data_IF_054545830355
#
_entry.id   IF_054545830355
#
_cell.length_a   1.000
_cell.length_b   1.000
_cell.length_c   1.000
_cell.angle_alpha   90.00
_cell.angle_beta   90.00
_cell.angle_gamma   90.00
#
_symmetry.space_group_name_H-M   'P 1'
#
loop_
_entity.id
_entity.type
_entity.pdbx_description
1 polymer ?
#
# COMPACT_ATOMS: atom_id res chain seq x y z
N UNK A 1 11.08 0.81 10.09
CA UNK A 1 10.00 0.33 9.00
C UNK A 1 9.24 -0.77 10.13
N UNK A 2 9.63 -1.84 10.50
CA UNK A 2 8.92 -2.88 11.91
C UNK A 2 8.00 -1.51 12.92
N UNK A 3 8.70 -0.41 13.47
CA UNK A 3 8.03 0.17 14.55
C UNK A 3 6.35 1.10 13.24
N UNK A 4 6.88 1.31 12.31
CA UNK A 4 5.93 1.97 11.27
C UNK A 4 4.72 0.48 10.79
N UNK A 5 5.05 -0.21 11.05
CA UNK A 5 4.29 -1.34 10.57
C UNK A 5 3.32 -1.96 11.80
N UNK A 6 4.24 -1.45 13.06
CA UNK A 6 3.01 -2.23 14.14
C UNK A 6 2.46 -0.57 14.56
N UNK A 7 3.33 0.45 14.48
CA UNK A 7 2.26 1.73 14.29
C UNK A 7 0.53 1.58 13.32
N UNK A 8 0.52 1.07 12.55
CA UNK A 8 -0.04 1.14 10.80
C UNK A 8 -1.06 0.29 11.70
N UNK A 9 -0.88 -1.12 11.96
CA UNK A 9 -1.65 -2.17 12.26
C UNK A 9 -2.79 -1.97 13.54
N UNK A 10 -1.90 -1.32 14.30
CA UNK A 10 -2.63 -1.11 15.76
C UNK A 10 -3.79 0.52 15.41
N UNK A 11 -3.63 1.33 14.54
CA UNK A 11 -4.04 2.70 14.65
C UNK A 11 -5.10 2.85 13.01
N UNK A 12 -4.48 1.76 12.46
CA UNK A 12 -5.42 1.74 11.13
C UNK A 12 -5.16 2.65 10.20
N UNK A 13 -3.86 3.36 10.67
CA UNK A 13 -2.94 4.70 10.12
C UNK A 13 -2.20 4.05 8.44
N UNK A 14 -1.96 5.72 8.34
CA UNK A 14 -0.87 4.90 7.24
C UNK A 14 0.43 5.11 8.26
N UNK A 15 1.48 4.02 8.24
CA UNK A 15 2.62 4.39 8.20
C UNK A 15 3.40 5.01 7.80
N UNK A 16 4.87 5.93 8.06
CA UNK A 16 5.59 6.65 7.67
C UNK A 16 6.65 6.00 7.62
N UNK A 17 8.14 5.86 6.99
CA UNK A 17 9.52 5.69 7.34
C UNK A 17 10.00 6.34 6.64
N UNK A 18 10.88 7.37 7.22
CA UNK A 18 12.06 7.65 6.38
C UNK A 18 13.70 7.23 6.47
N UNK A 19 14.32 6.78 5.53
CA UNK A 19 15.36 6.37 5.96
C UNK A 19 16.43 7.06 4.49
N UNK A 20 17.89 7.21 4.98
CA UNK A 20 18.65 6.88 3.89
C UNK A 20 19.03 6.40 2.86
N UNK A 21 20.15 6.64 1.82
CA UNK A 21 20.29 5.74 0.85
C UNK A 21 20.65 4.57 1.20
N UNK A 22 21.12 3.49 -0.10
CA UNK A 22 22.46 2.15 0.34
C UNK A 22 21.71 1.57 1.46
N UNK A 23 22.38 1.37 2.36
CA UNK A 23 21.89 0.56 3.82
C UNK A 23 21.02 0.75 4.15
N UNK A 24 20.71 2.08 4.29
CA UNK A 24 18.99 2.31 4.91
C UNK A 24 17.91 1.92 4.40
N UNK A 25 18.10 1.80 2.51
CA UNK A 25 17.26 1.36 1.88
C UNK A 25 17.17 0.06 1.50
N UNK A 26 18.23 -0.66 1.67
CA UNK A 26 18.01 -2.14 1.53
C UNK A 26 17.72 -2.57 3.04
N UNK A 27 17.94 -1.87 4.33
CA UNK A 27 17.59 -2.70 5.41
C UNK A 27 15.89 -2.46 5.53
N UNK A 28 15.19 -1.77 4.52
CA UNK A 28 13.78 -1.77 4.31
C UNK A 28 13.04 -2.63 3.98
N UNK A 29 13.61 -3.42 2.73
CA UNK A 29 13.08 -4.13 1.80
C UNK A 29 12.45 -5.47 2.70
N UNK A 30 12.95 -6.30 3.69
CA UNK A 30 11.92 -7.32 4.46
C UNK A 30 10.61 -6.93 4.93
N UNK A 31 10.55 -5.58 5.33
CA UNK A 31 9.36 -4.75 6.28
C UNK A 31 8.60 -4.38 5.07
N UNK A 32 9.21 -4.17 3.60
CA UNK A 32 8.17 -3.64 2.12
C UNK A 32 7.31 -4.60 1.80
N UNK A 33 8.04 -6.26 1.60
CA UNK A 33 7.78 -7.16 1.85
C UNK A 33 6.61 -7.61 2.90
N UNK A 34 7.15 -7.94 3.85
CA UNK A 34 5.80 -8.15 5.06
C UNK A 34 4.71 -7.53 4.84
N UNK A 35 5.14 -5.74 4.58
CA UNK A 35 3.60 -5.13 4.58
C UNK A 35 2.97 -5.34 3.33
N UNK A 36 3.20 -5.53 2.30
CA UNK A 36 3.01 -5.86 1.24
C UNK A 36 2.02 -7.07 1.36
N UNK A 37 2.36 -8.48 1.87
CA UNK A 37 1.60 -9.50 2.15
C UNK A 37 0.36 -9.52 3.13
N UNK A 38 0.49 -9.05 3.74
CA UNK A 38 -0.22 -8.13 5.04
C UNK A 38 -1.13 -7.19 5.09
N UNK A 39 -0.92 -6.67 3.83
CA UNK A 39 -1.50 -5.63 3.57
C UNK A 39 -2.10 -4.37 4.49
N UNK A 40 -0.38 -3.89 5.24
CA UNK A 40 -0.60 -3.16 5.65
C UNK A 40 0.21 -1.67 5.03
N UNK A 41 -0.86 -0.31 5.47
CA UNK A 41 -0.55 0.48 4.96
C UNK A 41 0.50 1.31 5.15
N UNK A 42 1.38 1.52 4.50
CA UNK A 42 2.67 2.37 4.60
C UNK A 42 3.32 3.28 3.32
N UNK A 43 4.04 4.47 3.69
CA UNK A 43 4.80 5.06 2.66
C UNK A 43 6.08 4.92 3.58
N UNK A 44 7.04 4.53 2.53
CA UNK A 44 8.22 4.46 2.70
C UNK A 44 9.07 5.93 1.97
N UNK A 45 10.01 7.00 2.52
CA UNK A 45 10.67 7.36 1.80
C UNK A 45 11.85 7.42 1.99
N UNK A 46 12.95 7.00 1.21
CA UNK A 46 14.38 6.47 0.90
C UNK A 46 14.89 7.97 0.12
N UNK A 47 16.04 8.24 0.87
CA UNK A 47 17.54 9.21 0.18
C UNK A 47 17.88 8.64 -1.45
N UNK A 48 18.52 9.13 -1.85
CA UNK A 48 19.04 8.62 -3.24
C UNK A 48 20.14 9.75 -3.38
N UNK A 49 21.24 9.51 -3.95
CA UNK A 49 22.38 10.28 -4.41
C UNK A 49 21.96 11.07 -5.80
N UNK A 50 22.61 12.29 -6.10
CA UNK A 50 22.16 12.95 -6.78
C UNK A 50 22.11 12.66 -8.09
N UNK A 51 21.15 13.24 -8.71
CA UNK A 51 20.68 12.95 -10.44
C UNK A 51 21.89 12.26 -11.06
N UNK A 52 23.24 12.97 -10.85
CA UNK A 52 24.35 12.41 -12.06
C UNK A 52 24.80 11.73 -11.80
N UNK A 53 25.22 11.18 -10.50
CA UNK A 53 25.45 10.03 -9.56
C UNK A 53 24.75 8.59 -9.95
N UNK A 54 23.39 8.62 -10.44
CA UNK A 54 22.88 7.58 -10.57
C UNK A 54 23.49 6.83 -11.68
N UNK A 55 23.46 5.12 -10.97
CA UNK A 55 23.69 4.32 -12.36
C UNK A 55 25.53 4.39 -12.35
N UNK A 56 26.08 5.21 -11.31
CA UNK A 56 27.58 5.04 -11.12
C UNK A 56 28.51 4.24 -10.34
N UNK A 57 27.90 3.33 -9.60
CA UNK A 57 28.45 2.92 -8.43
C UNK A 57 28.53 3.55 -6.86
N UNK A 58 27.51 5.09 -6.84
CA UNK A 58 28.20 6.30 -5.89
C UNK A 58 27.92 5.56 -4.59
N UNK A 59 28.80 6.05 -3.84
CA UNK A 59 29.14 6.00 -2.66
C UNK A 59 27.29 5.55 -2.05
N UNK A 60 26.97 4.49 -1.12
CA UNK A 60 25.25 4.08 -0.43
C UNK A 60 24.58 4.45 -2.21
N UNK A 61 24.49 4.73 -3.57
CA UNK A 61 23.84 3.91 -4.24
C UNK A 61 23.30 2.39 -4.07
N UNK A 62 21.96 2.66 -4.90
CA UNK A 62 21.63 1.39 -4.57
C UNK A 62 20.35 1.92 -5.33
N UNK A 63 19.96 0.89 -6.30
CA UNK A 63 18.62 0.51 -6.95
C UNK A 63 17.34 -0.11 -6.23
N UNK A 64 17.07 1.11 -5.09
CA UNK A 64 15.87 0.67 -4.52
C UNK A 64 14.51 0.81 -5.39
N UNK A 65 14.63 1.22 -6.43
CA UNK A 65 12.82 0.80 -7.09
C UNK A 65 13.29 -0.42 -7.97
N UNK A 66 14.13 -1.22 -8.42
CA UNK A 66 14.30 -2.28 -8.85
C UNK A 66 13.83 -3.28 -7.73
N UNK A 67 14.39 -3.32 -6.89
CA UNK A 67 14.31 -3.96 -5.45
C UNK A 67 12.71 -3.77 -4.86
N UNK A 68 12.03 -2.54 -5.03
CA UNK A 68 11.07 -2.65 -4.40
C UNK A 68 9.62 -2.97 -5.41
N UNK A 69 9.70 -2.77 -6.45
CA UNK A 69 8.91 -3.07 -7.60
C UNK A 69 7.86 -4.64 -7.47
N UNK A 70 8.67 -5.69 -6.95
CA UNK A 70 7.75 -6.85 -6.79
C UNK A 70 7.28 -6.74 -5.80
N UNK A 71 7.43 -6.08 -4.69
CA UNK A 71 7.04 -6.01 -3.20
C UNK A 71 6.39 -4.91 -2.96
N UNK A 72 5.83 -4.15 -3.32
CA UNK A 72 5.15 -2.76 -2.94
C UNK A 72 3.93 -2.39 -4.25
N UNK A 73 2.77 -1.37 -3.79
CA UNK A 73 2.17 -1.59 -4.70
C UNK A 73 2.17 -0.14 -5.64
N UNK A 74 3.26 0.52 -5.60
CA UNK A 74 3.88 1.63 -6.27
C UNK A 74 4.86 2.07 -6.02
N UNK A 75 6.01 2.43 -6.84
CA UNK A 75 7.66 3.03 -6.37
C UNK A 75 7.34 4.42 -7.56
N UNK A 76 8.28 5.01 -6.81
CA UNK A 76 8.82 6.55 -7.61
C UNK A 76 10.02 7.12 -6.90
N UNK A 77 10.98 6.99 -8.34
CA UNK A 77 12.23 8.17 -8.38
C UNK A 77 11.71 9.50 -8.54
N UNK A 78 11.88 10.45 -7.38
CA UNK A 78 11.91 11.89 -7.44
C UNK A 78 12.90 12.36 -7.57
N UNK A 79 12.85 13.33 -9.21
CA UNK A 79 14.52 14.14 -9.53
C UNK A 79 13.87 15.32 -9.39
N UNK A 80 12.89 16.19 -8.96
CA UNK A 80 13.28 17.47 -8.81
C UNK A 80 12.09 17.96 -7.89
N UNK A 81 12.49 18.89 -7.22
CA UNK A 81 11.19 19.52 -6.05
C UNK A 81 10.19 19.60 -6.40
N UNK A 82 9.62 19.99 -7.62
CA UNK A 82 8.40 20.14 -8.08
C UNK A 82 7.81 18.94 -8.14
N UNK A 83 8.23 17.54 -8.28
CA UNK A 83 7.14 16.49 -8.17
C UNK A 83 7.34 15.72 -6.89
N UNK A 84 7.73 16.55 -5.78
CA UNK A 84 7.18 15.94 -4.48
C UNK A 84 6.08 16.30 -4.21
N UNK A 85 5.65 17.19 -4.11
CA UNK A 85 4.25 17.10 -3.48
C UNK A 85 3.06 15.97 -4.19
N UNK A 86 2.97 16.55 -5.38
CA UNK A 86 2.09 15.23 -6.26
C UNK A 86 2.48 14.31 -6.05
N UNK A 87 3.98 13.58 -5.87
CA UNK A 87 3.97 12.04 -5.87
C UNK A 87 3.62 11.74 -4.55
N UNK A 88 3.51 12.21 -3.07
CA UNK A 88 3.38 12.05 -1.93
C UNK A 88 1.83 12.04 -1.56
N UNK A 89 1.15 13.16 -2.08
CA UNK A 89 -0.10 12.65 -2.59
C UNK A 89 -1.07 11.60 -3.02
N UNK A 90 -0.25 11.26 -4.14
CA UNK A 90 -0.29 9.72 -5.08
C UNK A 90 -0.15 8.80 -4.18
N UNK A 91 1.02 9.00 -3.69
CA UNK A 91 1.27 7.47 -3.09
C UNK A 91 0.61 7.45 -1.63
N UNK A 92 0.01 8.51 -0.47
CA UNK A 92 -0.69 8.15 0.15
C UNK A 92 -2.11 7.63 -0.18
N UNK A 93 -2.55 8.00 -1.09
CA UNK A 93 -4.11 7.45 -2.05
C UNK A 93 -3.79 5.87 -2.31
N UNK A 94 -2.79 5.72 -2.95
CA UNK A 94 -2.33 4.36 -3.44
C UNK A 94 -2.19 3.29 -2.39
N UNK A 95 -1.17 3.57 -1.23
CA UNK A 95 -1.33 3.04 -0.21
C UNK A 95 -2.44 2.61 1.03
N UNK A 96 -3.59 3.51 0.85
CA UNK A 96 -4.74 3.41 2.17
C UNK A 96 -5.98 3.11 0.82
N UNK A 97 -5.87 3.10 -0.40
CA UNK A 97 -7.24 2.49 -0.95
C UNK A 97 -7.38 0.86 -1.60
N UNK A 98 -8.08 0.74 -1.96
CA UNK A 98 -8.41 -0.44 -2.28
C UNK A 98 -7.96 -1.72 -1.04
N UNK A 99 -6.99 -2.93 -1.56
CA UNK A 99 -6.14 -3.66 -0.54
C UNK A 99 -4.76 -2.48 -0.14
N UNK A 100 -4.82 -2.04 1.00
CA UNK A 100 -3.71 -1.64 1.42
C UNK A 100 -2.89 -2.07 1.39
N UNK A 101 -1.50 -1.16 1.08
CA UNK A 101 0.00 -1.90 1.09
C UNK A 101 1.37 -0.38 1.39
N UNK A 102 2.46 -1.26 0.58
CA UNK A 102 3.64 -0.25 0.77
C UNK A 102 3.58 0.60 -0.56
N UNK A 103 4.20 1.97 -0.09
CA UNK A 103 4.61 2.34 -1.61
C UNK A 103 5.52 3.03 -1.61
N UNK A 104 6.64 3.33 -2.07
CA UNK A 104 8.12 3.67 -1.70
C UNK A 104 8.19 4.45 -2.59
N UNK A 105 9.07 5.52 -2.22
CA UNK A 105 9.28 7.57 -2.98
C UNK A 105 10.78 7.36 -2.61
N UNK A 106 11.50 7.10 -3.78
CA UNK A 106 13.13 7.09 -4.07
C UNK A 106 13.43 8.81 -4.04
N UNK A 107 13.97 9.47 -3.43
CA UNK A 107 14.08 11.18 -3.36
C UNK A 107 15.91 11.18 -3.91
N UNK A 108 16.25 11.45 -5.01
CA UNK A 108 17.85 12.21 -4.94
C UNK A 108 17.65 13.31 -4.18
N UNK A 109 19.07 13.18 -3.82
CA UNK A 109 19.73 14.51 -3.40
C UNK A 109 19.24 16.07 -4.10
N UNK A 110 19.15 16.01 -5.50
CA UNK A 110 18.67 17.29 -6.13
C UNK A 110 17.25 18.01 -6.12
N UNK A 111 16.35 16.52 -5.46
CA UNK A 111 14.95 16.73 -5.45
C UNK A 111 15.05 17.35 -3.92
N UNK A 112 15.87 17.09 -2.60
CA UNK A 112 15.76 17.40 -1.54
C UNK A 112 16.57 18.36 -1.22
N UNK A 113 17.39 19.08 -2.14
CA UNK A 113 17.84 20.19 -1.75
C UNK A 113 17.10 21.63 -2.41
N UNK A 114 16.97 20.98 -3.32
CA UNK A 114 16.09 21.98 -4.50
C UNK A 114 14.98 22.89 -3.69
N UNK A 115 14.39 24.11 -4.52
CA UNK A 115 13.03 24.71 -4.17
C UNK A 115 11.85 24.96 -5.21
N UNK A 116 10.79 24.51 -4.71
CA UNK A 116 9.48 25.01 -5.57
C UNK A 116 8.48 25.14 -4.76
N UNK A 117 7.71 26.03 -5.75
CA UNK A 117 6.42 26.38 -5.01
C UNK A 117 5.49 25.33 -4.28
N UNK A 118 5.34 25.29 -2.84
CA UNK A 118 4.32 24.23 -2.37
C UNK A 118 3.02 24.52 -2.80
N UNK A 119 2.47 23.46 -4.03
CA UNK A 119 1.36 23.68 -4.18
C UNK A 119 0.92 22.14 -4.07
N UNK A 120 0.12 21.47 -2.84
CA UNK A 120 -0.18 20.22 -2.34
C UNK A 120 -1.89 20.39 -2.46
N UNK A 121 -2.32 19.02 -3.44
CA UNK A 121 -3.34 18.76 -3.56
C UNK A 121 -3.85 17.20 -3.63
N UNK A 122 -5.05 16.89 -2.77
CA UNK A 122 -5.21 15.81 -2.57
C UNK A 122 -5.55 14.79 -3.37
N UNK A 123 -4.42 13.40 -3.88
CA UNK A 123 -4.82 12.66 -4.73
C UNK A 123 -6.32 12.18 -4.69
N UNK A 124 -7.56 11.92 -5.04
CA UNK A 124 -8.45 10.91 -5.23
C UNK A 124 -9.09 9.86 -6.25
N UNK A 125 -8.27 10.54 -7.58
CA UNK A 125 -8.43 9.62 -8.47
C UNK A 125 -6.95 9.21 -9.42
N UNK A 126 -6.81 8.15 -9.96
CA UNK A 126 -5.78 8.10 -10.54
C UNK A 126 -6.35 7.16 -11.85
N UNK A 127 -6.14 7.72 -13.24
CA UNK A 127 -7.06 7.12 -14.01
C UNK A 127 -7.00 5.23 -14.72
N UNK A 128 -5.60 5.07 -14.44
CA UNK A 128 -5.55 3.56 -14.10
C UNK A 128 -5.04 2.70 -13.09
N UNK A 129 -6.53 3.23 -11.95
CA UNK A 129 -6.29 2.59 -10.69
C UNK A 129 -7.74 2.11 -10.45
N UNK A 130 -8.37 1.35 -10.11
CA UNK A 130 -9.87 0.86 -9.82
C UNK A 130 -9.18 0.14 -8.15
N UNK A 131 -9.31 1.15 -6.81
CA UNK A 131 -9.52 0.57 -5.78
C UNK A 131 -10.43 0.00 -5.35
N UNK A 132 -11.53 0.27 -5.82
CA UNK A 132 -12.96 -0.77 -5.58
C UNK A 132 -13.74 -1.55 -7.39
N UNK A 133 -13.57 -2.60 -6.98
CA UNK A 133 -14.18 -3.18 -8.44
C UNK A 133 -15.78 -2.90 -7.86
N UNK A 134 -15.99 -2.76 -9.09
CA UNK A 134 -17.92 -2.74 -9.51
C UNK A 134 -18.63 -4.22 -8.62
N UNK A 135 -19.56 -4.51 -8.26
CA UNK A 135 -19.91 -5.50 -7.89
C UNK A 135 -20.92 -5.94 -9.04
N UNK A 136 -20.69 -7.69 -9.15
CA UNK A 136 -21.42 -7.87 -10.13
C UNK A 136 -22.76 -9.01 -9.69
N UNK A 137 -23.66 -8.14 -9.64
CA UNK A 137 -24.80 -8.83 -9.29
C UNK A 137 -25.22 -10.45 -9.57
N UNK A 138 -24.62 -10.71 -10.61
CA UNK A 138 -25.58 -11.83 -11.24
C UNK A 138 -24.50 -13.21 -10.52
N UNK A 139 -23.06 -12.84 -10.17
CA UNK A 139 -22.08 -13.77 -9.56
C UNK A 139 -22.58 -13.58 -8.06
N UNK A 140 -23.18 -12.49 -7.78
CA UNK A 140 -23.63 -12.75 -6.25
C UNK A 140 -25.13 -13.63 -5.93
N UNK A 141 -25.58 -13.18 -6.54
CA UNK A 141 -26.98 -14.66 -6.88
C UNK A 141 -26.62 -15.97 -7.07
N UNK A 142 -25.79 -16.15 -7.99
CA UNK A 142 -25.18 -17.49 -7.98
C UNK A 142 -24.71 -17.94 -6.59
N UNK A 143 -24.14 -17.33 -6.08
CA UNK A 143 -23.13 -17.44 -5.03
C UNK A 143 -24.46 -17.75 -3.81
N UNK A 144 -25.25 -17.06 -3.87
CA UNK A 144 -26.46 -17.43 -2.66
C UNK A 144 -27.14 -18.72 -3.49
N UNK A 145 -27.54 -19.15 -4.50
CA UNK A 145 -28.28 -20.26 -4.57
C UNK A 145 -27.26 -21.64 -4.12
N UNK A 146 -25.88 -20.59 -4.79
CA UNK A 146 -24.73 -21.95 -4.02
C UNK A 146 -24.47 -22.65 -2.52
N UNK A 147 -25.20 -21.47 -1.56
CA UNK A 147 -25.16 -21.54 -0.13
C UNK A 147 -26.35 -21.79 0.09
N UNK A 148 -27.34 -21.18 -0.41
CA UNK A 148 -28.60 -22.04 0.09
C UNK A 148 -29.03 -23.87 -0.36
N UNK A 149 -28.56 -24.19 -1.29
CA UNK A 149 -28.25 -26.02 -2.00
C UNK A 149 -27.26 -26.59 -1.08
N UNK A 150 -26.24 -25.82 -0.53
CA UNK A 150 -25.41 -26.42 0.56
C UNK A 150 -26.16 -27.30 1.56
N UNK A 151 -25.91 -28.13 2.22
CA UNK A 151 -26.04 -28.85 3.38
C UNK A 151 -24.96 -28.88 4.24
N UNK A 152 -24.25 -28.23 4.01
CA UNK A 152 -22.84 -28.61 5.52
C UNK A 152 -22.44 -26.58 4.70
N UNK A 153 -22.89 -25.85 4.82
CA UNK A 153 -21.96 -24.32 4.57
C UNK A 153 -21.07 -24.62 5.67
N UNK A 154 -19.62 -23.70 5.22
CA UNK A 154 -19.02 -23.22 6.06
C UNK A 154 -18.37 -21.38 5.68
N UNK A 155 -18.33 -21.06 6.55
CA UNK A 155 -17.55 -19.84 6.44
C UNK A 155 -16.11 -19.36 6.59
N UNK A 156 -15.59 -19.38 5.47
CA UNK A 156 -13.90 -19.13 6.11
C UNK A 156 -13.85 -17.44 6.12
N UNK A 157 -13.02 -17.06 7.10
CA UNK A 157 -12.98 -15.42 6.49
C UNK A 157 -11.54 -15.14 7.33
N UNK A 158 -11.11 -13.87 6.42
CA UNK A 158 -9.43 -13.64 6.78
C UNK A 158 -9.78 -12.08 7.03
N UNK A 159 -8.61 -11.19 7.06
CA UNK A 159 -8.32 -10.25 7.59
C UNK A 159 -9.11 -9.13 6.33
N UNK A 160 -9.47 -9.56 5.32
CA UNK A 160 -10.54 -8.84 4.90
C UNK A 160 -11.24 -8.26 4.70
N UNK A 161 -12.06 -9.27 6.03
CA UNK A 161 -13.57 -8.58 6.34
C UNK A 161 -13.20 -7.14 7.46
N UNK A 162 -11.88 -7.27 8.17
CA UNK A 162 -11.67 -5.89 8.92
C UNK A 162 -11.22 -5.08 8.32
N UNK A 163 -10.27 -5.16 7.33
CA UNK A 163 -9.82 -3.81 6.42
C UNK A 163 -10.77 -3.44 5.58
N UNK A 164 -12.14 -3.87 5.16
CA UNK A 164 -13.70 -3.40 4.67
C UNK A 164 -14.30 -3.22 5.60
N UNK A 165 -14.28 -3.01 6.97
CA UNK A 165 -15.11 -2.97 8.12
C UNK A 165 -16.62 -3.74 8.21
N UNK A 166 -16.55 -4.58 7.73
CA UNK A 166 -17.74 -5.18 7.12
C UNK A 166 -17.98 -6.80 8.17
N UNK A 167 -17.42 -6.48 8.96
CA UNK A 167 -17.40 -7.27 10.33
C UNK A 167 -19.14 -7.87 10.80
N UNK A 168 -19.92 -6.46 10.63
CA UNK A 168 -21.38 -6.57 11.11
C UNK A 168 -22.22 -7.30 10.06
N UNK A 169 -21.75 -6.90 8.75
CA UNK A 169 -22.92 -7.57 7.69
C UNK A 169 -22.35 -9.37 7.88
N UNK A 170 -21.19 -9.80 8.11
CA UNK A 170 -20.54 -11.21 8.25
C UNK A 170 -21.24 -11.44 9.03
N UNK A 171 -21.09 -10.69 10.40
CA UNK A 171 -21.75 -11.20 11.37
C UNK A 171 -23.72 -11.92 11.67
N UNK A 172 -24.32 -10.77 10.39
CA UNK A 172 -25.71 -10.87 10.04
C UNK A 172 -26.21 -12.09 9.34
N UNK A 173 -25.02 -12.22 7.89
CA UNK A 173 -25.10 -12.81 7.24
C UNK A 173 -24.79 -14.45 7.67
N UNK A 174 -24.12 -14.66 8.93
CA UNK A 174 -23.85 -15.61 9.22
C UNK A 174 -24.73 -16.36 10.40
N UNK A 175 -25.45 -15.03 11.13
CA UNK A 175 -26.79 -15.59 11.79
C UNK A 175 -28.07 -15.78 11.11
N UNK A 176 -28.70 -15.38 9.89
CA UNK A 176 -29.37 -15.52 9.08
C UNK A 176 -29.19 -16.59 8.94
N UNK A 177 -28.02 -16.88 8.03
CA UNK A 177 -28.02 -18.44 7.28
C UNK A 177 -27.72 -20.05 8.07
N UNK A 178 -27.64 -19.69 9.79
CA UNK A 178 -27.00 -20.38 10.45
C UNK A 178 -25.85 -21.03 10.34
N UNK A 179 -24.70 -20.36 9.56
CA UNK A 179 -23.58 -20.64 8.73
C UNK A 179 -22.58 -20.88 9.90
N UNK A 180 -21.50 -21.81 10.25
CA UNK A 180 -20.62 -21.89 11.20
C UNK A 180 -19.65 -20.95 10.51
N UNK A 181 -18.42 -20.26 11.36
CA UNK A 181 -17.58 -19.28 10.90
C UNK A 181 -16.00 -20.04 11.50
N UNK A 182 -15.09 -19.74 10.41
CA UNK A 182 -13.86 -20.22 10.86
C UNK A 182 -13.04 -18.88 10.61
#
# INVERSE_FOLDING_TARGET
IHAAQGYARASSRLGVVIVTSGPGATNVITGIADAMIDSTPLLVICGQVGTAALGTDAFQETDLIGMAVPISKWTMQIRRPEDVAPAVAKAVYIAMTGRPGPVVLDFTKDAQIGSAPFIYSKCSFIRSYLPVPETDPESVAKAVELIDESSRPLVVCGQGVILSGAEKELMEFVRKGGIPVA
#
